data_IF_097840578011
#
_entry.id   IF_097840578011
#
_cell.length_a   1.000
_cell.length_b   1.000
_cell.length_c   1.000
_cell.angle_alpha   90.00
_cell.angle_beta   90.00
_cell.angle_gamma   90.00
#
_symmetry.space_group_name_H-M   'P 1'
#
loop_
_entity.id
_entity.type
_entity.pdbx_description
1 polymer ?
#
# COMPACT_ATOMS: atom_id res chain seq x y z
N UNK A 1 -7.12 9.47 13.33
CA UNK A 1 -7.70 8.34 13.09
C UNK A 1 -8.94 8.38 12.30
N UNK A 2 -8.90 7.16 11.61
CA UNK A 2 -10.19 6.54 10.80
C UNK A 2 -9.95 4.79 10.82
N UNK A 3 -11.54 4.42 10.61
CA UNK A 3 -11.70 3.32 9.60
C UNK A 3 -12.83 2.71 9.13
N UNK A 4 -12.48 1.84 8.33
CA UNK A 4 -13.57 1.33 7.11
C UNK A 4 -13.87 -0.26 7.78
N UNK A 5 -15.40 -0.43 6.86
CA UNK A 5 -15.56 -1.70 7.34
C UNK A 5 -16.04 -1.86 5.65
N UNK A 6 -15.50 -3.28 4.91
CA UNK A 6 -15.92 -3.00 3.14
C UNK A 6 -16.68 -4.59 3.27
N UNK A 7 -17.89 -4.50 2.95
CA UNK A 7 -18.44 -5.85 1.99
C UNK A 7 -18.70 -6.54 1.15
N UNK A 8 -17.16 -6.61 -0.08
CA UNK A 8 -16.92 -6.07 -1.47
C UNK A 8 -18.08 -7.63 -1.45
N UNK A 9 -18.45 -7.50 -3.14
CA UNK A 9 -19.63 -8.54 -3.80
C UNK A 9 -18.61 -9.55 -4.28
N UNK A 10 -17.30 -9.65 -4.43
CA UNK A 10 -16.08 -10.53 -4.28
C UNK A 10 -15.88 -11.64 -3.33
N UNK A 11 -16.18 -11.23 -2.21
CA UNK A 11 -17.13 -12.42 -1.23
C UNK A 11 -17.75 -12.89 -1.00
N UNK A 12 -18.96 -12.16 -1.49
CA UNK A 12 -20.17 -12.69 -1.59
C UNK A 12 -20.58 -13.81 -2.10
N UNK A 13 -20.87 -15.33 -1.03
CA UNK A 13 -21.67 -16.06 -1.60
C UNK A 13 -21.11 -17.05 -0.22
N UNK A 14 -22.43 -18.40 -0.86
CA UNK A 14 -22.92 -19.25 0.22
C UNK A 14 -21.95 -19.99 0.76
N UNK A 15 -20.38 -20.17 0.45
CA UNK A 15 -19.48 -20.64 0.76
C UNK A 15 -18.30 -19.87 1.33
N UNK A 16 -18.56 -18.59 0.96
CA UNK A 16 -17.31 -17.53 1.49
C UNK A 16 -17.38 -17.67 2.96
N UNK A 17 -15.91 -17.89 3.16
CA UNK A 17 -15.47 -17.55 5.16
C UNK A 17 -15.47 -16.18 5.36
N UNK A 18 -15.00 -15.13 4.58
CA UNK A 18 -14.53 -14.23 5.11
C UNK A 18 -15.53 -12.81 4.23
N UNK A 19 -16.40 -12.57 4.77
CA UNK A 19 -17.18 -11.84 4.48
C UNK A 19 -17.39 -10.29 4.34
N UNK A 20 -16.32 -9.66 5.31
CA UNK A 20 -16.05 -8.17 5.41
C UNK A 20 -14.57 -7.97 5.93
N UNK A 21 -13.76 -7.30 5.45
CA UNK A 21 -12.54 -6.56 6.19
C UNK A 21 -12.56 -5.22 6.37
N UNK A 22 -12.14 -4.79 7.71
CA UNK A 22 -11.56 -3.57 8.38
C UNK A 22 -10.50 -2.81 7.78
N UNK A 23 -10.51 -1.77 7.88
CA UNK A 23 -9.11 -1.02 7.48
C UNK A 23 -9.20 -0.23 8.64
N UNK A 24 -7.87 -0.18 9.31
CA UNK A 24 -7.99 1.22 10.37
C UNK A 24 -7.16 1.73 9.76
N UNK A 25 -6.72 3.50 10.15
CA UNK A 25 -5.60 3.87 10.23
C UNK A 25 -5.84 5.07 11.44
N UNK A 26 -4.19 5.64 11.67
CA UNK A 26 -3.89 6.37 12.48
C UNK A 26 -2.74 7.38 11.72
N UNK A 27 -2.53 8.13 12.13
CA UNK A 27 -1.89 9.41 11.80
C UNK A 27 -1.61 10.66 13.16
N UNK A 28 -0.74 11.62 13.27
CA UNK A 28 -0.47 12.52 13.83
C UNK A 28 0.91 13.27 13.48
N UNK A 29 0.97 14.28 13.96
CA UNK A 29 1.79 15.30 13.48
C UNK A 29 2.29 16.38 14.58
N UNK A 30 3.35 16.12 14.93
CA UNK A 30 3.93 17.60 15.99
C UNK A 30 4.77 18.37 15.38
N UNK A 31 4.53 19.80 15.59
CA UNK A 31 5.38 20.85 15.21
C UNK A 31 6.04 21.23 16.29
N UNK A 32 7.46 20.68 16.29
CA UNK A 32 8.59 20.89 17.49
C UNK A 32 8.73 22.22 17.60
N UNK A 33 8.95 22.94 16.87
CA UNK A 33 9.53 24.49 16.79
C UNK A 33 8.50 25.37 17.80
N UNK A 34 7.33 24.94 17.48
CA UNK A 34 6.95 25.73 19.06
C UNK A 34 6.64 24.68 20.24
N UNK A 35 7.00 23.68 20.54
CA UNK A 35 7.14 23.39 21.40
C UNK A 35 8.47 23.63 22.45
N UNK A 36 9.34 24.32 21.31
CA UNK A 36 10.59 24.68 21.79
C UNK A 36 10.77 26.31 21.89
N UNK A 37 10.37 27.08 22.91
CA UNK A 37 10.28 28.36 23.14
C UNK A 37 11.61 28.68 23.08
N UNK A 38 12.78 28.57 23.24
CA UNK A 38 14.10 28.89 23.51
C UNK A 38 15.01 28.91 21.85
N UNK A 39 14.16 28.42 21.23
CA UNK A 39 14.91 27.68 20.06
C UNK A 39 15.15 29.24 19.07
N UNK A 40 16.19 29.21 18.82
CA UNK A 40 16.52 30.39 17.47
C UNK A 40 16.54 30.20 16.11
N UNK A 41 15.38 31.05 16.13
CA UNK A 41 14.59 30.93 14.62
C UNK A 41 15.48 31.62 13.21
N UNK A 42 16.40 32.35 13.42
CA UNK A 42 17.18 32.75 12.73
C UNK A 42 18.29 31.07 12.28
N UNK A 43 18.35 29.78 12.96
CA UNK A 43 18.95 28.87 12.65
C UNK A 43 18.00 28.26 12.29
N UNK A 44 16.56 27.52 13.19
CA UNK A 44 15.59 26.51 12.96
C UNK A 44 14.26 27.22 12.87
N UNK A 45 13.62 27.82 11.95
CA UNK A 45 12.51 28.74 12.23
C UNK A 45 10.84 27.51 12.02
N UNK A 46 11.27 26.32 11.66
CA UNK A 46 10.43 25.41 11.59
C UNK A 46 10.86 23.63 11.65
N UNK A 47 10.23 23.12 12.70
CA UNK A 47 10.83 21.91 12.73
C UNK A 47 9.13 21.25 12.95
N UNK A 48 8.51 20.32 11.70
CA UNK A 48 7.46 19.25 11.94
C UNK A 48 7.82 17.48 12.08
N UNK A 49 7.41 16.68 12.73
CA UNK A 49 7.83 15.67 12.80
C UNK A 49 6.34 15.12 12.33
N UNK A 50 5.90 14.14 11.31
CA UNK A 50 4.66 13.36 10.96
C UNK A 50 4.97 11.71 11.01
N UNK A 51 4.08 11.11 11.80
CA UNK A 51 3.77 9.93 11.48
C UNK A 51 2.36 9.37 10.69
N UNK A 52 2.17 8.10 10.06
CA UNK A 52 1.32 7.50 10.04
C UNK A 52 1.55 5.99 9.87
N UNK A 53 0.41 4.79 10.35
CA UNK A 53 0.24 3.89 9.63
C UNK A 53 -1.75 3.58 9.31
N UNK A 54 -1.48 2.49 8.26
CA UNK A 54 -2.52 2.40 7.98
C UNK A 54 -2.89 0.75 7.57
N UNK A 55 -3.52 -0.03 7.45
CA UNK A 55 -3.89 -1.44 6.75
C UNK A 55 -5.08 -1.34 6.12
N UNK A 56 -4.79 -1.72 4.88
CA UNK A 56 -5.32 -1.62 3.54
C UNK A 56 -5.82 -3.03 2.62
N UNK A 57 -7.28 -3.45 2.53
CA UNK A 57 -7.35 -4.67 2.13
C UNK A 57 -7.61 -4.48 0.46
N UNK A 58 -7.14 -4.95 -0.34
CA UNK A 58 -7.85 -5.11 -2.14
C UNK A 58 -8.15 -6.03 -1.94
N UNK A 59 -9.82 -6.57 -2.57
CA UNK A 59 -10.26 -7.75 -3.26
C UNK A 59 -9.82 -8.35 -4.40
N UNK A 60 -9.78 -9.65 -4.61
CA UNK A 60 -9.14 -10.61 -5.72
C UNK A 60 -10.11 -9.88 -6.73
N UNK A 61 -9.92 -11.01 -7.91
CA UNK A 61 -11.04 -10.55 -9.43
C UNK A 61 -12.59 -10.93 -8.47
N UNK A 62 -13.32 -10.53 -9.64
CA UNK A 62 -14.80 -10.87 -9.26
C UNK A 62 -14.77 -12.77 -9.91
N UNK A 63 -15.66 -13.12 -8.92
CA UNK A 63 -15.83 -15.04 -9.09
C UNK A 63 -14.53 -15.50 -8.75
N UNK A 64 -13.69 -14.77 -8.46
CA UNK A 64 -12.51 -16.24 -8.01
C UNK A 64 -12.55 -17.10 -6.74
N UNK A 65 -13.41 -16.06 -5.71
CA UNK A 65 -13.77 -17.20 -4.62
C UNK A 65 -15.48 -17.74 -5.19
N UNK A 66 -16.26 -17.03 -5.88
CA UNK A 66 -17.30 -18.09 -5.91
C UNK A 66 -17.56 -17.67 -7.71
N UNK A 67 -17.24 -18.89 -8.31
CA UNK A 67 -17.25 -19.36 -9.88
C UNK A 67 -18.62 -19.35 -10.06
N UNK A 68 -18.81 -18.61 -11.37
CA UNK A 68 -20.12 -19.09 -11.77
C UNK A 68 -19.99 -19.47 -13.61
N UNK A 69 -20.97 -20.26 -14.19
CA UNK A 69 -20.68 -20.55 -15.22
C UNK A 69 -21.42 -19.61 -15.71
N UNK A 70 -20.71 -19.33 -17.47
CA UNK A 70 -21.44 -18.25 -18.15
C UNK A 70 -22.48 -18.70 -19.05
N UNK A 71 -23.63 -18.38 -19.77
CA UNK A 71 -24.32 -18.83 -20.89
C UNK A 71 -23.62 -18.53 -21.74
N UNK A 72 -23.58 -19.58 -22.67
CA UNK A 72 -22.76 -19.42 -24.41
C UNK A 72 -23.83 -19.31 -25.04
N UNK A 73 -24.56 -18.44 -25.60
CA UNK A 73 -25.65 -18.10 -26.26
C UNK A 73 -25.46 -18.69 -27.78
N UNK A 74 -24.35 -18.87 -28.65
CA UNK A 74 -24.26 -19.40 -29.55
C UNK A 74 -24.31 -20.73 -29.51
N UNK A 75 -23.89 -21.05 -28.77
CA UNK A 75 -23.47 -22.42 -28.76
C UNK A 75 -24.81 -23.62 -27.45
N UNK A 76 -25.50 -22.45 -27.13
CA UNK A 76 -26.73 -22.95 -26.48
C UNK A 76 -25.93 -24.14 -25.37
N UNK A 77 -25.15 -23.77 -24.58
CA UNK A 77 -24.64 -24.25 -23.25
C UNK A 77 -24.65 -23.38 -22.14
N UNK A 78 -24.33 -24.28 -21.67
CA UNK A 78 -23.11 -23.26 -20.00
C UNK A 78 -21.66 -23.68 -20.44
N UNK A 79 -21.07 -22.85 -20.14
CA UNK A 79 -19.54 -22.77 -19.76
C UNK A 79 -18.98 -23.78 -19.21
N UNK A 80 -17.76 -24.22 -19.02
CA UNK A 80 -17.34 -25.23 -18.12
C UNK A 80 -15.99 -24.44 -17.24
N UNK A 81 -15.79 -24.64 -16.26
CA UNK A 81 -15.39 -23.92 -15.16
C UNK A 81 -14.35 -23.82 -15.03
N UNK A 82 -13.59 -22.64 -16.21
CA UNK A 82 -12.13 -22.78 -16.43
C UNK A 82 -10.82 -22.83 -14.58
N UNK A 83 -11.50 -22.28 -13.86
CA UNK A 83 -10.20 -21.85 -12.64
C UNK A 83 -10.98 -22.99 -11.26
N UNK A 84 -10.03 -23.37 -10.54
CA UNK A 84 -10.23 -24.20 -9.40
C UNK A 84 -11.12 -23.71 -8.62
N UNK A 85 -12.07 -23.42 -7.77
CA UNK A 85 -12.90 -22.75 -6.91
C UNK A 85 -12.14 -22.60 -5.83
N UNK A 86 -11.88 -21.54 -5.14
CA UNK A 86 -11.11 -21.13 -3.90
C UNK A 86 -12.22 -20.82 -2.91
N UNK A 87 -12.80 -20.91 -2.21
CA UNK A 87 -13.61 -20.38 -1.03
C UNK A 87 -13.05 -19.58 0.44
N UNK A 88 -12.07 -19.95 0.48
CA UNK A 88 -11.05 -19.08 1.62
C UNK A 88 -9.92 -18.61 1.16
N UNK A 89 -10.41 -17.74 0.14
CA UNK A 89 -10.04 -16.83 -0.23
C UNK A 89 -9.66 -15.53 0.43
N UNK A 90 -8.81 -14.76 1.09
CA UNK A 90 -8.54 -13.52 2.15
C UNK A 90 -8.13 -12.45 1.07
N UNK A 91 -8.88 -11.26 1.16
CA UNK A 91 -8.18 -9.96 0.88
C UNK A 91 -6.32 -9.68 0.75
N UNK A 92 -6.11 -9.58 -0.11
CA UNK A 92 -4.69 -9.08 -0.12
C UNK A 92 -5.09 -7.82 1.09
N UNK A 93 -3.69 -7.55 1.52
CA UNK A 93 -3.55 -6.85 3.16
C UNK A 93 -2.42 -5.78 3.15
N UNK A 94 -2.87 -4.71 2.30
CA UNK A 94 -1.18 -3.81 2.60
C UNK A 94 -1.30 -3.30 4.15
N UNK A 95 -0.15 -3.43 4.67
CA UNK A 95 0.33 -2.56 6.26
C UNK A 95 1.47 -1.53 6.12
N UNK A 96 1.22 -0.18 5.46
CA UNK A 96 1.85 0.77 5.50
C UNK A 96 2.17 1.44 7.09
N UNK A 97 3.37 1.80 7.18
CA UNK A 97 3.49 3.03 8.22
C UNK A 97 4.80 3.90 6.98
N UNK A 98 4.87 5.03 7.91
CA UNK A 98 5.37 6.36 7.40
C UNK A 98 5.98 7.04 8.48
N UNK A 99 6.85 7.75 8.13
CA UNK A 99 7.75 8.62 8.77
C UNK A 99 8.45 9.98 8.54
N UNK A 100 7.57 11.20 8.52
CA UNK A 100 8.48 12.54 7.82
C UNK A 100 8.66 14.00 8.82
N UNK A 101 9.96 14.02 8.17
CA UNK A 101 10.36 15.40 8.98
C UNK A 101 10.13 16.61 8.14
N UNK A 102 9.75 17.77 8.32
CA UNK A 102 9.92 18.58 7.96
C UNK A 102 10.55 20.24 8.24
N UNK A 103 11.39 20.52 7.68
CA UNK A 103 12.11 21.67 8.27
C UNK A 103 12.45 23.44 7.26
N UNK A 104 12.43 23.83 7.87
CA UNK A 104 13.15 25.37 7.50
C UNK A 104 13.82 25.70 8.41
N UNK A 105 15.22 26.12 7.90
CA UNK A 105 16.73 26.51 9.02
C UNK A 105 17.45 27.03 7.77
N UNK A 106 18.23 27.77 8.60
CA UNK A 106 19.20 29.29 8.09
C UNK A 106 17.94 30.19 6.84
N UNK A 107 16.83 30.13 7.34
CA UNK A 107 15.86 31.13 6.47
C UNK A 107 15.77 30.73 5.82
N UNK A 108 16.53 29.93 4.90
CA UNK A 108 16.68 29.83 3.15
C UNK A 108 16.26 28.44 2.88
N UNK A 109 16.75 27.74 3.69
CA UNK A 109 16.68 26.12 3.54
C UNK A 109 15.17 25.50 3.73
N UNK A 110 14.74 24.67 2.70
CA UNK A 110 13.39 24.24 3.18
C UNK A 110 14.25 22.64 2.96
N UNK A 111 14.03 21.64 4.26
CA UNK A 111 14.02 20.31 3.95
C UNK A 111 12.57 19.61 3.92
N UNK A 112 12.69 18.39 3.48
CA UNK A 112 11.38 17.49 3.64
C UNK A 112 11.89 15.97 3.35
N UNK A 113 12.10 14.93 4.48
CA UNK A 113 12.30 13.56 4.10
C UNK A 113 11.65 13.01 4.74
N UNK A 114 11.38 11.89 4.00
CA UNK A 114 10.26 10.57 4.59
C UNK A 114 10.81 9.54 4.19
N UNK A 115 10.63 8.68 5.33
CA UNK A 115 10.73 7.06 5.17
C UNK A 115 9.72 6.13 5.36
N UNK A 116 9.19 5.62 4.30
CA UNK A 116 7.93 4.45 4.22
C UNK A 116 8.19 3.27 4.19
N UNK A 117 7.68 2.50 4.61
CA UNK A 117 7.31 0.59 4.57
C UNK A 117 6.25 0.08 4.36
N UNK A 118 6.05 -0.21 3.25
CA UNK A 118 4.65 -0.93 3.13
C UNK A 118 5.00 -2.34 2.94
N UNK A 119 4.17 -3.49 3.78
CA UNK A 119 3.88 -4.47 3.55
C UNK A 119 2.56 -5.21 2.98
N UNK A 120 2.73 -5.66 1.96
CA UNK A 120 1.61 -6.77 1.19
C UNK A 120 1.41 -7.79 1.27
N UNK A 121 0.70 -8.34 2.00
CA UNK A 121 0.51 -10.26 2.33
C UNK A 121 -0.89 -10.68 1.51
N UNK A 122 -0.73 -12.18 1.55
CA UNK A 122 -2.08 -12.53 0.47
C UNK A 122 -2.00 -12.53 -0.38
N UNK A 123 -0.77 -12.07 -1.18
CA UNK A 123 -0.85 -11.88 -2.68
C UNK A 123 -1.51 -13.19 -2.93
N UNK A 124 -2.39 -12.70 -4.64
CA UNK A 124 -2.92 -13.63 -5.26
C UNK A 124 -1.97 -14.04 -6.11
N UNK A 125 -1.72 -15.22 -6.49
CA UNK A 125 -1.15 -15.72 -7.56
C UNK A 125 -2.37 -16.85 -8.82
N UNK A 126 -2.37 -16.75 -9.96
CA UNK A 126 -3.09 -17.44 -10.94
C UNK A 126 -2.39 -18.39 -11.77
N UNK A 127 -1.55 -19.52 -11.10
CA UNK A 127 -0.62 -20.16 -11.69
C UNK A 127 -1.43 -21.50 -12.93
N UNK A 128 -1.30 -21.83 -14.33
CA UNK A 128 -1.73 -22.25 -14.91
C UNK A 128 -1.76 -24.03 -13.98
N UNK A 129 -2.57 -24.65 -14.19
CA UNK A 129 -2.88 -25.77 -13.61
C UNK A 129 -3.42 -27.32 -14.35
N UNK A 130 -2.13 -27.41 -15.28
CA UNK A 130 -2.06 -28.83 -16.43
C UNK A 130 -3.35 -30.14 -16.30
N UNK A 131 -2.89 -30.35 -15.43
CA UNK A 131 -3.38 -31.92 -14.94
C UNK A 131 -5.20 -32.16 -14.35
N UNK A 132 -5.78 -31.03 -14.02
CA UNK A 132 -6.84 -31.67 -13.00
C UNK A 132 -8.33 -31.00 -13.86
N UNK A 133 -7.77 -31.10 -15.50
CA UNK A 133 -9.39 -30.37 -15.94
C UNK A 133 -9.45 -29.18 -15.45
N UNK A 134 -9.23 -28.32 -14.79
CA UNK A 134 -8.76 -26.66 -14.64
C UNK A 134 -7.83 -26.39 -15.40
N UNK A 135 -7.58 -24.78 -16.14
CA UNK A 135 -6.77 -24.64 -16.47
C UNK A 135 -5.31 -23.65 -15.35
N UNK A 136 -6.41 -23.30 -14.37
CA UNK A 136 -6.04 -22.23 -13.19
C UNK A 136 -6.31 -22.81 -12.13
N UNK A 137 -5.36 -21.78 -10.98
CA UNK A 137 -5.82 -22.22 -9.81
C UNK A 137 -5.12 -20.85 -8.95
N UNK A 138 -6.01 -19.85 -7.91
CA UNK A 138 -5.90 -19.24 -7.11
C UNK A 138 -4.40 -19.19 -5.90
N UNK A 139 -3.57 -19.20 -5.32
CA UNK A 139 -2.66 -19.02 -4.55
C UNK A 139 -3.06 -18.11 -3.90
N UNK A 140 -2.83 -18.07 -2.60
CA UNK A 140 -2.42 -16.61 -1.49
C UNK A 140 -1.21 -16.83 -0.68
N UNK A 141 0.13 -16.81 -1.11
CA UNK A 141 1.02 -17.47 0.19
C UNK A 141 1.87 -16.39 -0.76
N UNK A 142 1.92 -15.23 -1.22
CA UNK A 142 3.05 -14.30 -1.57
C UNK A 142 2.71 -13.13 -0.20
N UNK A 143 3.98 -12.81 0.21
CA UNK A 143 4.43 -11.11 0.71
C UNK A 143 5.31 -10.86 0.41
N UNK A 144 5.25 -9.78 0.27
CA UNK A 144 6.41 -8.65 -0.55
C UNK A 144 6.14 -7.29 0.08
N UNK A 145 7.10 -6.66 0.91
CA UNK A 145 7.89 -5.30 1.00
C UNK A 145 8.49 -4.62 0.47
N UNK A 146 7.68 -3.07 0.25
CA UNK A 146 8.18 -1.93 -0.22
C UNK A 146 8.71 -1.07 0.79
N UNK A 147 10.19 -0.37 0.74
CA UNK A 147 10.41 0.75 1.77
C UNK A 147 11.13 1.87 0.97
N UNK A 148 11.40 2.74 1.13
CA UNK A 148 11.83 4.12 0.51
C UNK A 148 12.18 4.88 1.45
N UNK A 149 13.10 5.83 0.63
CA UNK A 149 13.32 7.03 1.74
C UNK A 149 13.24 8.09 0.19
N UNK A 150 12.24 9.23 0.58
CA UNK A 150 12.18 10.41 -0.28
C UNK A 150 12.70 11.50 0.33
N UNK A 151 13.76 12.47 -0.22
CA UNK A 151 14.10 13.88 0.34
C UNK A 151 14.38 14.84 -0.90
N UNK A 152 13.55 16.06 -0.53
CA UNK A 152 13.53 17.22 -1.02
C UNK A 152 14.11 18.41 -0.17
N UNK A 153 15.36 18.91 -0.95
CA UNK A 153 15.94 19.92 -0.60
C UNK A 153 15.83 21.55 -1.09
N UNK A 154 14.75 22.52 -0.68
CA UNK A 154 15.17 23.13 -1.24
C UNK A 154 15.60 24.72 -0.95
N UNK A 155 16.45 25.58 -1.62
CA UNK A 155 16.92 26.80 -1.28
C UNK A 155 16.09 28.35 -1.87
N UNK A 156 15.75 28.96 -1.08
CA UNK A 156 15.15 29.96 -1.59
C UNK A 156 15.92 31.34 -1.49
N UNK A 157 16.42 32.44 -1.99
CA UNK A 157 17.32 33.57 -1.48
C UNK A 157 16.81 34.91 -2.54
N UNK A 158 16.72 35.98 -1.89
CA UNK A 158 16.16 37.23 -2.48
C UNK A 158 17.72 38.06 -2.56
N UNK A 159 18.10 38.99 -3.27
CA UNK A 159 19.76 39.80 -3.59
C UNK A 159 18.86 41.20 -4.32
N UNK A 160 18.82 42.04 -3.72
CA UNK A 160 18.35 43.67 -4.61
C UNK A 160 17.90 43.29 -6.01
N UNK A 161 16.53 42.47 -5.53
CA UNK A 161 15.53 42.34 -6.76
C UNK A 161 15.72 41.21 -7.30
N UNK A 162 16.65 40.40 -7.27
CA UNK A 162 17.33 39.24 -8.08
C UNK A 162 16.46 38.01 -6.93
N UNK A 163 15.88 37.25 -7.21
CA UNK A 163 15.15 36.00 -6.83
C UNK A 163 16.00 34.80 -7.38
N UNK A 164 17.00 33.68 -6.38
CA UNK A 164 16.89 32.86 -6.66
C UNK A 164 16.33 31.51 -5.82
N UNK A 165 15.90 30.76 -7.01
CA UNK A 165 14.83 29.49 -6.10
C UNK A 165 15.59 28.25 -6.99
N UNK A 166 16.09 26.88 -5.99
CA UNK A 166 17.03 26.04 -6.39
C UNK A 166 16.17 24.40 -5.52
N UNK A 167 16.14 23.59 -6.14
CA UNK A 167 15.57 22.27 -5.47
C UNK A 167 15.94 21.00 -5.88
N UNK A 168 16.37 20.26 -5.19
CA UNK A 168 17.22 18.82 -5.25
C UNK A 168 16.19 17.98 -4.32
N UNK A 169 15.80 16.97 -5.31
CA UNK A 169 15.30 15.95 -5.24
C UNK A 169 16.01 14.80 -5.13
N UNK A 170 15.37 13.49 -4.35
CA UNK A 170 16.08 12.42 -4.24
C UNK A 170 15.40 11.25 -3.62
N UNK A 171 14.65 10.27 -4.48
CA UNK A 171 14.11 9.25 -3.52
C UNK A 171 14.96 7.87 -3.83
N UNK A 172 14.28 6.78 -3.55
CA UNK A 172 15.12 5.63 -3.32
C UNK A 172 14.23 4.40 -2.58
N UNK A 173 13.63 3.35 -3.81
CA UNK A 173 12.76 2.57 -3.07
C UNK A 173 13.65 0.89 -3.19
N UNK A 174 12.79 0.26 -2.25
CA UNK A 174 13.49 -1.22 -2.43
C UNK A 174 12.59 -2.15 -1.83
N UNK A 175 12.33 -2.77 -2.91
CA UNK A 175 11.36 -3.93 -2.95
C UNK A 175 12.05 -5.57 -2.56
N UNK A 176 11.76 -6.12 -1.96
CA UNK A 176 11.54 -7.31 -1.18
C UNK A 176 10.52 -8.51 -1.01
N UNK A 177 10.89 -9.36 -1.85
CA UNK A 177 9.71 -10.93 -1.61
C UNK A 177 10.61 -11.20 -0.48
N UNK A 178 9.29 -11.55 0.60
CA UNK A 178 8.99 -12.27 1.87
C UNK A 178 9.14 -13.41 2.34
N UNK A 179 8.03 -13.93 1.29
CA UNK A 179 7.30 -15.36 1.04
C UNK A 179 6.86 -15.59 0.10
N UNK A 180 6.89 -17.04 -0.81
CA UNK A 180 6.84 -17.13 -2.02
C UNK A 180 5.74 -18.29 -1.89
N UNK A 181 4.76 -18.54 -2.91
CA UNK A 181 3.90 -19.82 -3.11
C UNK A 181 4.40 -21.11 -2.73
N UNK A 182 5.62 -21.39 -2.69
CA UNK A 182 6.34 -22.74 -2.51
C UNK A 182 6.63 -22.97 -1.65
N UNK A 183 6.39 -22.19 -0.36
CA UNK A 183 6.88 -22.69 1.27
C UNK A 183 5.18 -23.23 1.38
N UNK A 184 3.99 -23.54 1.09
CA UNK A 184 2.65 -24.04 0.97
C UNK A 184 2.60 -25.40 0.42
N UNK A 185 3.30 -25.95 -0.12
CA UNK A 185 3.50 -27.49 -0.79
C UNK A 185 4.28 -28.40 -0.15
N UNK A 186 4.81 -28.21 1.04
CA UNK A 186 5.50 -28.97 2.18
C UNK A 186 4.90 -29.61 3.07
#
# INVERSE_FOLDING_TARGET
>A
MTGRNDWPSQLAGPKSVNKSFFYPSVGGSVVLSELMPNLNKDYLSYMKVRGSWASVGNPFSRYAANPHFPWIANDGRWSQLTDYPMYDLKPERTNSWELGLSMRFLKNFNLDVTYYSAKTMNQTFNPDLPVSGFSKIYIQTGAVRNSGVELSLGYNNTWNGFTWDTGFTFSTNKNKILTLANDAIN
#
